data_IF_261351353006
#
_entry.id   IF_261351353006
#
_cell.length_a   1.000
_cell.length_b   1.000
_cell.length_c   1.000
_cell.angle_alpha   90.00
_cell.angle_beta   90.00
_cell.angle_gamma   90.00
#
_symmetry.space_group_name_H-M   'P 1'
#
loop_
_entity.id
_entity.type
_entity.pdbx_description
1 polymer ?
2 non-polymer ?
3 non-polymer ?
4 non-polymer ?
5 non-polymer ?
6 water ?
#
# COMPACT_ATOMS: atom_id res chain seq x y z
N UNK A 2 -0.19 -17.93 4.36
CA UNK A 2 -0.89 -17.66 3.07
C UNK A 2 0.08 -17.42 1.92
N UNK A 3 -0.44 -16.90 0.79
CA UNK A 3 0.36 -16.70 -0.42
C UNK A 3 1.48 -15.66 -0.25
N UNK A 4 2.63 -15.93 -0.85
CA UNK A 4 3.70 -14.94 -0.96
C UNK A 4 4.19 -14.90 -2.40
N UNK A 5 4.87 -13.81 -2.76
CA UNK A 5 5.55 -13.75 -4.05
C UNK A 5 6.74 -14.70 -4.01
N UNK A 6 6.91 -15.46 -5.09
CA UNK A 6 7.94 -16.50 -5.18
C UNK A 6 9.11 -16.05 -6.06
N UNK A 7 9.36 -14.75 -6.07
CA UNK A 7 10.38 -14.16 -6.93
C UNK A 7 10.81 -12.85 -6.27
N UNK A 8 11.98 -12.34 -6.63
CA UNK A 8 12.50 -11.15 -5.95
C UNK A 8 12.25 -9.83 -6.65
N UNK A 9 12.10 -9.86 -7.97
CA UNK A 9 11.83 -8.65 -8.73
C UNK A 9 10.33 -8.49 -8.91
N UNK A 10 9.77 -7.46 -8.27
CA UNK A 10 8.34 -7.19 -8.28
C UNK A 10 8.07 -5.87 -8.97
N UNK A 11 7.07 -5.85 -9.85
CA UNK A 11 6.71 -4.63 -10.55
C UNK A 11 5.41 -4.05 -10.03
N UNK A 12 5.31 -2.72 -10.10
CA UNK A 12 4.07 -2.04 -9.84
C UNK A 12 3.79 -1.03 -10.94
N UNK A 13 2.52 -0.70 -11.10
CA UNK A 13 2.08 0.27 -12.08
C UNK A 13 1.03 1.15 -11.43
N UNK A 14 1.14 2.46 -11.64
CA UNK A 14 0.11 3.36 -11.15
C UNK A 14 -0.91 3.53 -12.26
N UNK A 15 -2.06 2.90 -12.06
CA UNK A 15 -3.14 2.85 -13.04
C UNK A 15 -3.68 4.23 -13.40
N UNK A 16 -3.86 5.05 -12.37
CA UNK A 16 -4.42 6.38 -12.48
C UNK A 16 -4.02 7.19 -11.25
N UNK A 17 -4.16 8.51 -11.34
CA UNK A 17 -3.68 9.41 -10.30
C UNK A 17 -4.78 10.20 -9.63
N UNK A 18 -4.75 10.25 -8.31
CA UNK A 18 -5.70 11.10 -7.59
C UNK A 18 -5.51 12.57 -7.95
N UNK A 19 -6.61 13.31 -8.15
CA UNK A 19 -6.48 14.75 -8.37
C UNK A 19 -6.19 15.51 -7.07
N UNK A 20 -6.11 14.79 -5.96
CA UNK A 20 -5.87 15.41 -4.66
C UNK A 20 -4.44 15.89 -4.50
N UNK A 21 -3.52 15.37 -5.31
CA UNK A 21 -2.09 15.58 -5.10
C UNK A 21 -1.39 15.90 -6.40
N UNK A 22 -0.18 16.46 -6.29
CA UNK A 22 0.70 16.60 -7.45
C UNK A 22 1.12 15.21 -7.93
N UNK A 23 1.18 15.03 -9.25
CA UNK A 23 1.59 13.73 -9.81
C UNK A 23 2.91 13.23 -9.23
N UNK A 24 3.91 14.09 -9.18
CA UNK A 24 5.22 13.67 -8.68
C UNK A 24 5.17 13.25 -7.21
N UNK A 25 4.25 13.85 -6.45
CA UNK A 25 4.11 13.50 -5.03
C UNK A 25 3.44 12.14 -4.85
N UNK A 26 2.52 11.79 -5.75
CA UNK A 26 1.94 10.44 -5.74
C UNK A 26 3.04 9.42 -6.04
N UNK A 27 3.82 9.66 -7.09
CA UNK A 27 4.92 8.77 -7.45
C UNK A 27 5.88 8.57 -6.28
N UNK A 28 6.26 9.68 -5.64
CA UNK A 28 7.24 9.62 -4.56
C UNK A 28 6.69 8.92 -3.30
N UNK A 29 5.44 9.21 -2.95
CA UNK A 29 4.82 8.56 -1.79
C UNK A 29 4.77 7.05 -1.98
N UNK A 30 4.37 6.60 -3.16
CA UNK A 30 4.26 5.18 -3.45
C UNK A 30 5.65 4.53 -3.49
N UNK A 31 6.61 5.19 -4.15
CA UNK A 31 7.98 4.70 -4.18
C UNK A 31 8.54 4.55 -2.77
N UNK A 32 8.36 5.55 -1.92
CA UNK A 32 8.87 5.48 -0.55
C UNK A 32 8.20 4.36 0.24
N UNK A 33 6.91 4.14 0.00
CA UNK A 33 6.19 3.08 0.70
C UNK A 33 6.73 1.70 0.32
N UNK A 34 7.03 1.48 -0.97
CA UNK A 34 7.69 0.24 -1.39
C UNK A 34 9.06 0.09 -0.73
N UNK A 35 9.81 1.18 -0.66
CA UNK A 35 11.14 1.18 -0.07
C UNK A 35 11.13 0.74 1.39
N UNK A 36 10.08 1.10 2.13
CA UNK A 36 9.93 0.65 3.50
C UNK A 36 10.06 -0.87 3.60
N UNK A 37 9.41 -1.58 2.66
CA UNK A 37 9.42 -3.02 2.70
C UNK A 37 10.65 -3.66 2.06
N UNK A 38 11.19 -3.05 1.00
CA UNK A 38 12.43 -3.56 0.42
C UNK A 38 13.62 -3.35 1.36
N UNK A 39 13.49 -2.40 2.30
CA UNK A 39 14.52 -2.17 3.33
C UNK A 39 14.75 -3.38 4.23
N UNK A 40 13.72 -4.22 4.36
CA UNK A 40 13.74 -5.29 5.37
C UNK A 40 13.47 -6.67 4.75
N UNK A 41 13.53 -6.75 3.43
CA UNK A 41 13.33 -8.00 2.68
C UNK A 41 14.31 -8.04 1.51
N UNK A 42 14.43 -9.20 0.82
CA UNK A 42 15.21 -9.25 -0.41
C UNK A 42 14.48 -8.73 -1.66
N UNK A 43 13.28 -8.19 -1.47
CA UNK A 43 12.47 -7.76 -2.60
C UNK A 43 13.01 -6.49 -3.26
N UNK A 44 12.82 -6.40 -4.58
CA UNK A 44 13.14 -5.20 -5.35
C UNK A 44 11.89 -4.78 -6.11
N UNK A 45 11.54 -3.50 -6.01
CA UNK A 45 10.34 -2.98 -6.64
C UNK A 45 10.68 -2.00 -7.74
N UNK A 46 10.01 -2.14 -8.87
CA UNK A 46 10.20 -1.25 -10.01
C UNK A 46 8.86 -0.81 -10.57
N UNK A 47 8.75 0.49 -10.83
CA UNK A 47 7.57 1.06 -11.45
C UNK A 47 7.65 0.85 -12.96
N UNK A 48 6.56 0.34 -13.55
CA UNK A 48 6.47 0.21 -15.00
C UNK A 48 5.34 1.09 -15.52
N UNK A 49 5.45 1.50 -16.77
CA UNK A 49 4.54 2.49 -17.35
C UNK A 49 3.41 1.87 -18.13
N UNK A 50 3.66 0.68 -18.68
CA UNK A 50 2.69 -0.02 -19.50
C UNK A 50 2.75 -1.51 -19.18
N UNK A 51 1.69 -2.22 -19.55
CA UNK A 51 1.67 -3.69 -19.43
C UNK A 51 1.25 -4.20 -18.08
N UNK A 52 1.42 -5.51 -17.88
CA UNK A 52 0.95 -6.20 -16.68
C UNK A 52 1.98 -6.11 -15.56
N UNK A 53 1.61 -5.42 -14.49
CA UNK A 53 2.45 -5.33 -13.30
C UNK A 53 1.99 -6.37 -12.29
N UNK A 54 2.85 -6.72 -11.35
CA UNK A 54 2.42 -7.56 -10.23
C UNK A 54 1.43 -6.80 -9.35
N UNK A 55 1.75 -5.55 -9.02
CA UNK A 55 0.92 -4.75 -8.13
C UNK A 55 0.39 -3.54 -8.90
N UNK A 56 -0.91 -3.54 -9.16
CA UNK A 56 -1.56 -2.39 -9.77
C UNK A 56 -2.10 -1.47 -8.68
N UNK A 57 -1.68 -0.21 -8.73
CA UNK A 57 -2.13 0.81 -7.79
C UNK A 57 -3.27 1.60 -8.45
N UNK A 58 -4.43 1.61 -7.79
CA UNK A 58 -5.64 2.21 -8.37
C UNK A 58 -6.27 3.21 -7.39
N UNK A 59 -6.73 4.35 -7.91
CA UNK A 59 -7.59 5.23 -7.12
C UNK A 59 -8.99 5.12 -7.68
N UNK A 60 -9.96 4.82 -6.81
CA UNK A 60 -11.33 4.64 -7.26
C UNK A 60 -12.29 4.93 -6.12
N UNK A 61 -13.55 5.20 -6.47
CA UNK A 61 -14.58 5.45 -5.45
C UNK A 61 -15.74 4.49 -5.61
N UNK A 62 -16.48 4.30 -4.52
CA UNK A 62 -17.70 3.47 -4.55
C UNK A 62 -17.44 2.10 -5.13
N UNK A 63 -18.37 1.61 -5.94
CA UNK A 63 -18.22 0.33 -6.63
C UNK A 63 -17.22 0.50 -7.76
N UNK A 64 -16.20 -0.36 -7.80
CA UNK A 64 -15.13 -0.21 -8.77
C UNK A 64 -14.65 -1.53 -9.36
N UNK A 65 -15.53 -2.52 -9.38
CA UNK A 65 -15.33 -3.71 -10.19
C UNK A 65 -14.73 -4.94 -9.52
N UNK A 66 -14.61 -4.91 -8.20
CA UNK A 66 -14.00 -6.05 -7.50
C UNK A 66 -14.86 -6.65 -6.39
N UNK A 67 -16.09 -6.17 -6.29
CA UNK A 67 -17.06 -6.66 -5.30
C UNK A 67 -16.77 -6.15 -3.87
N UNK A 68 -15.69 -5.36 -3.71
CA UNK A 68 -15.34 -4.74 -2.43
C UNK A 68 -15.53 -3.22 -2.50
N UNK A 69 -16.79 -2.79 -2.52
CA UNK A 69 -17.09 -1.36 -2.71
C UNK A 69 -16.56 -0.46 -1.61
N UNK A 70 -16.15 0.75 -2.01
CA UNK A 70 -15.78 1.78 -1.05
C UNK A 70 -17.03 2.52 -0.54
N UNK A 71 -16.84 3.31 0.51
CA UNK A 71 -17.91 3.77 1.39
C UNK A 71 -17.99 5.29 1.53
N UNK A 72 -17.41 6.03 0.58
CA UNK A 72 -17.37 7.49 0.71
C UNK A 72 -16.28 7.93 1.66
N UNK A 73 -16.28 9.22 1.99
CA UNK A 73 -15.24 9.77 2.85
C UNK A 73 -15.25 9.13 4.24
N UNK A 74 -14.07 8.80 4.72
CA UNK A 74 -13.92 8.12 6.02
C UNK A 74 -14.07 6.62 5.90
N UNK A 75 -14.12 5.94 7.04
CA UNK A 75 -14.29 4.49 7.04
C UNK A 75 -13.13 3.78 6.36
N UNK A 76 -13.45 2.96 5.37
CA UNK A 76 -12.42 2.26 4.59
C UNK A 76 -11.63 3.27 3.77
N UNK A 77 -10.32 3.31 3.96
CA UNK A 77 -9.46 4.26 3.26
C UNK A 77 -8.87 3.65 1.99
N UNK A 78 -8.63 2.34 2.05
CA UNK A 78 -7.96 1.62 0.99
C UNK A 78 -8.08 0.13 1.29
N UNK A 79 -7.80 -0.70 0.30
CA UNK A 79 -7.67 -2.14 0.51
C UNK A 79 -6.74 -2.74 -0.52
N UNK A 80 -6.24 -3.94 -0.24
CA UNK A 80 -5.30 -4.57 -1.13
C UNK A 80 -5.41 -6.08 -1.07
N UNK A 81 -5.02 -6.74 -2.15
CA UNK A 81 -5.15 -8.18 -2.28
C UNK A 81 -3.78 -8.82 -2.09
N UNK A 82 -3.79 -9.98 -1.43
CA UNK A 82 -2.56 -10.75 -1.22
C UNK A 82 -1.97 -11.24 -2.53
N UNK A 83 -0.70 -11.69 -2.49
CA UNK A 83 0.00 -12.17 -3.67
C UNK A 83 -0.78 -13.22 -4.46
N UNK A 84 -0.73 -13.10 -5.78
CA UNK A 84 -1.39 -14.04 -6.67
C UNK A 84 -1.50 -13.43 -8.04
N UNK A 85 -2.00 -14.22 -8.98
CA UNK A 85 -2.27 -13.76 -10.34
C UNK A 85 -3.41 -12.75 -10.40
N UNK A 86 -3.50 -12.04 -11.52
CA UNK A 86 -4.63 -11.14 -11.77
C UNK A 86 -4.69 -10.00 -10.77
N UNK A 87 -5.80 -9.89 -10.06
CA UNK A 87 -5.97 -8.84 -9.05
C UNK A 87 -5.08 -9.04 -7.81
N UNK A 88 -4.51 -10.25 -7.67
CA UNK A 88 -3.57 -10.51 -6.59
C UNK A 88 -2.50 -9.43 -6.55
N UNK A 89 -2.22 -8.94 -5.34
CA UNK A 89 -1.23 -7.87 -5.17
C UNK A 89 -1.77 -6.44 -5.30
N UNK A 90 -2.91 -6.27 -5.97
CA UNK A 90 -3.34 -4.92 -6.30
C UNK A 90 -3.75 -4.14 -5.07
N UNK A 91 -3.52 -2.82 -5.12
CA UNK A 91 -3.84 -1.93 -4.02
C UNK A 91 -4.74 -0.81 -4.51
N UNK A 92 -5.90 -0.69 -3.87
CA UNK A 92 -6.91 0.30 -4.26
C UNK A 92 -7.08 1.32 -3.16
N UNK A 93 -7.07 2.59 -3.54
CA UNK A 93 -7.20 3.72 -2.61
C UNK A 93 -8.51 4.45 -2.89
N UNK A 94 -9.28 4.69 -1.82
CA UNK A 94 -10.60 5.31 -1.95
C UNK A 94 -10.45 6.78 -2.35
N UNK A 95 -10.89 7.11 -3.56
CA UNK A 95 -10.80 8.47 -4.05
C UNK A 95 -11.68 9.44 -3.24
N UNK A 96 -12.64 8.92 -2.48
CA UNK A 96 -13.43 9.79 -1.64
C UNK A 96 -12.68 10.29 -0.41
N UNK A 97 -11.48 9.76 -0.17
CA UNK A 97 -10.59 10.38 0.81
C UNK A 97 -9.87 11.55 0.16
N UNK A 98 -9.32 12.44 0.97
CA UNK A 98 -8.45 13.49 0.45
C UNK A 98 -7.00 13.16 0.78
N UNK A 99 -6.28 12.68 -0.24
CA UNK A 99 -4.92 12.19 -0.08
C UNK A 99 -3.93 13.34 -0.02
N UNK A 100 -2.98 13.26 0.91
CA UNK A 100 -1.94 14.31 1.02
C UNK A 100 -0.54 13.77 1.30
N UNK A 101 0.43 14.67 1.21
CA UNK A 101 1.82 14.41 1.59
C UNK A 101 2.11 14.71 3.05
N UNK A 102 1.10 15.15 3.81
CA UNK A 102 1.34 15.68 5.14
C UNK A 102 0.29 15.18 6.14
N UNK A 103 0.04 15.95 7.19
CA UNK A 103 -0.87 15.50 8.26
C UNK A 103 -2.33 15.75 7.93
N UNK A 104 -2.60 16.58 6.92
CA UNK A 104 -3.95 16.87 6.48
C UNK A 104 -4.57 15.71 5.73
N UNK A 105 -5.90 15.68 5.66
CA UNK A 105 -6.61 14.60 4.98
C UNK A 105 -6.13 13.23 5.45
N UNK A 106 -5.86 12.35 4.50
CA UNK A 106 -5.28 11.04 4.78
C UNK A 106 -3.93 10.96 4.08
N UNK A 107 -2.88 10.66 4.83
CA UNK A 107 -1.54 10.59 4.27
C UNK A 107 -1.39 9.38 3.35
N UNK A 108 -1.05 9.64 2.09
CA UNK A 108 -0.93 8.55 1.11
C UNK A 108 0.22 7.59 1.45
N UNK A 109 1.39 8.13 1.75
CA UNK A 109 2.54 7.29 2.09
C UNK A 109 2.21 6.29 3.21
N UNK A 110 1.68 6.77 4.32
CA UNK A 110 1.40 5.89 5.46
C UNK A 110 0.39 4.81 5.09
N UNK A 111 -0.66 5.22 4.37
CA UNK A 111 -1.68 4.28 3.92
C UNK A 111 -1.08 3.25 2.98
N UNK A 112 -0.23 3.70 2.06
CA UNK A 112 0.41 2.79 1.12
C UNK A 112 1.34 1.80 1.80
N UNK A 113 2.04 2.20 2.86
CA UNK A 113 2.88 1.24 3.58
C UNK A 113 2.01 0.09 4.09
N UNK A 114 0.88 0.43 4.70
CA UNK A 114 -0.07 -0.58 5.19
C UNK A 114 -0.59 -1.45 4.05
N UNK A 115 -1.06 -0.84 2.97
CA UNK A 115 -1.63 -1.60 1.86
C UNK A 115 -0.62 -2.51 1.19
N UNK A 116 0.59 -2.00 0.98
CA UNK A 116 1.63 -2.83 0.37
C UNK A 116 1.97 -4.02 1.29
N UNK A 117 1.89 -3.82 2.61
CA UNK A 117 2.02 -4.94 3.54
C UNK A 117 1.06 -6.06 3.16
N UNK A 118 -0.20 -5.71 2.91
CA UNK A 118 -1.18 -6.68 2.43
C UNK A 118 -0.79 -7.26 1.06
N UNK A 119 -0.35 -6.41 0.13
CA UNK A 119 0.07 -6.86 -1.21
C UNK A 119 1.20 -7.89 -1.17
N UNK A 120 1.97 -7.88 -0.09
CA UNK A 120 3.07 -8.81 0.10
C UNK A 120 2.68 -10.04 0.92
N UNK A 121 1.48 -10.02 1.48
CA UNK A 121 0.97 -11.21 2.18
C UNK A 121 0.69 -11.05 3.66
N UNK A 122 0.91 -9.85 4.20
CA UNK A 122 0.64 -9.61 5.61
C UNK A 122 -0.83 -9.40 5.89
N UNK A 123 -1.25 -9.89 7.05
CA UNK A 123 -2.57 -9.59 7.61
C UNK A 123 -2.47 -8.50 8.65
N UNK A 124 -3.58 -8.21 9.32
CA UNK A 124 -3.61 -7.18 10.35
C UNK A 124 -2.97 -7.65 11.65
N UNK A 125 -2.34 -6.70 12.32
CA UNK A 125 -1.74 -6.93 13.62
C UNK A 125 -2.64 -6.35 14.70
N UNK A 126 -2.62 -6.97 15.88
CA UNK A 126 -3.35 -6.45 17.02
C UNK A 126 -2.54 -5.42 17.80
N UNK A 127 -1.27 -5.26 17.44
CA UNK A 127 -0.36 -4.31 18.11
C UNK A 127 -0.60 -2.89 17.60
N UNK A 128 -1.06 -2.00 18.49
CA UNK A 128 -1.36 -0.61 18.11
C UNK A 128 -0.16 0.16 17.55
N UNK A 129 1.05 -0.34 17.77
CA UNK A 129 2.27 0.31 17.29
C UNK A 129 2.65 -0.10 15.86
N UNK A 130 1.99 -1.14 15.36
CA UNK A 130 2.33 -1.71 14.05
C UNK A 130 1.66 -0.96 12.90
N UNK A 131 2.38 -0.83 11.78
CA UNK A 131 1.77 -0.24 10.60
C UNK A 131 0.62 -1.10 10.08
N UNK A 132 0.69 -2.41 10.36
CA UNK A 132 -0.39 -3.35 9.99
C UNK A 132 -1.57 -3.38 10.96
N UNK A 133 -1.53 -2.55 12.01
CA UNK A 133 -2.72 -2.33 12.85
C UNK A 133 -3.83 -1.77 11.95
N UNK A 134 -5.10 -2.20 12.17
CA UNK A 134 -6.17 -1.73 11.28
C UNK A 134 -6.46 -0.22 11.27
N UNK A 135 -6.12 0.48 12.35
CA UNK A 135 -6.55 1.87 12.52
C UNK A 135 -5.53 2.87 11.99
N UNK A 136 -5.99 3.75 11.10
CA UNK A 136 -5.15 4.85 10.63
C UNK A 136 -4.97 5.89 11.74
N UNK A 137 -3.73 6.31 11.95
CA UNK A 137 -3.43 7.47 12.78
C UNK A 137 -2.15 8.10 12.25
N UNK A 138 -2.20 9.40 11.99
CA UNK A 138 -1.03 10.08 11.45
C UNK A 138 0.17 10.03 12.39
N UNK A 139 1.34 9.71 11.82
CA UNK A 139 2.62 9.85 12.49
C UNK A 139 3.56 10.57 11.53
N UNK A 140 4.55 11.30 12.06
CA UNK A 140 5.49 12.06 11.23
C UNK A 140 6.14 11.16 10.17
N UNK A 141 5.91 11.48 8.90
CA UNK A 141 6.35 10.61 7.80
C UNK A 141 7.86 10.62 7.55
N UNK A 142 8.52 11.71 7.94
CA UNK A 142 9.95 11.92 7.68
C UNK A 142 10.84 11.01 8.53
N UNK A 143 10.30 10.55 9.66
CA UNK A 143 11.03 9.69 10.58
C UNK A 143 10.35 8.34 10.79
N UNK A 144 9.34 8.06 9.98
CA UNK A 144 8.55 6.82 10.10
C UNK A 144 9.43 5.57 10.16
N UNK A 145 9.07 4.65 11.06
CA UNK A 145 9.71 3.33 11.11
C UNK A 145 8.70 2.21 11.39
N UNK A 146 8.93 1.04 10.79
CA UNK A 146 8.14 -0.16 11.07
C UNK A 146 8.31 -0.57 12.52
N UNK A 147 7.28 -1.17 13.11
CA UNK A 147 7.38 -1.71 14.46
C UNK A 147 8.12 -3.05 14.42
N UNK A 148 8.58 -3.51 15.58
CA UNK A 148 9.20 -4.83 15.69
C UNK A 148 8.25 -5.93 15.18
N UNK A 149 6.96 -5.76 15.47
CA UNK A 149 5.94 -6.71 15.02
C UNK A 149 5.84 -6.78 13.49
N UNK A 150 5.89 -5.62 12.83
CA UNK A 150 5.88 -5.56 11.36
C UNK A 150 7.08 -6.26 10.75
N UNK A 151 8.26 -6.01 11.33
CA UNK A 151 9.50 -6.61 10.84
C UNK A 151 9.49 -8.12 11.04
N UNK A 152 9.05 -8.58 12.20
CA UNK A 152 8.94 -10.02 12.46
C UNK A 152 7.97 -10.66 11.46
N UNK A 153 6.85 -10.00 11.23
CA UNK A 153 5.83 -10.48 10.30
C UNK A 153 6.35 -10.63 8.88
N UNK A 154 6.96 -9.57 8.36
CA UNK A 154 7.43 -9.62 6.98
C UNK A 154 8.61 -10.58 6.80
N UNK A 155 9.48 -10.65 7.80
CA UNK A 155 10.64 -11.53 7.70
C UNK A 155 10.28 -13.02 7.91
N UNK A 156 9.09 -13.28 8.47
CA UNK A 156 8.56 -14.64 8.49
C UNK A 156 8.07 -15.09 7.11
N UNK A 157 7.79 -14.11 6.26
CA UNK A 157 7.35 -14.38 4.87
C UNK A 157 8.48 -14.31 3.84
N UNK A 158 9.47 -13.44 4.08
CA UNK A 158 10.57 -13.20 3.13
C UNK A 158 11.89 -13.06 3.89
N UNK A 159 12.97 -13.49 3.24
CA UNK A 159 14.33 -13.21 3.74
C UNK A 159 14.74 -13.94 5.00
X LIG B 1 -5.62 -3.33 6.17
X LIG C 1 -11.02 -2.50 -4.72
X LIG D 1 -1.85 -8.05 -9.70
X LIG E 1 -9.97 12.45 -3.37
X LIG F 1 -13.80 5.61 2.52
X LIG G 1 -8.79 1.59 5.63
X LIG G 1 -8.56 1.46 6.83
X LIG G 1 -9.69 1.58 7.82
X LIG G 1 -9.26 1.32 9.16
X LIG G 1 -10.76 0.52 7.62
X LIG G 1 -12.07 1.04 8.21
X LIG G 1 -11.83 1.39 9.62
X LIG G 1 -12.23 2.54 10.20
X LIG G 1 -12.60 2.55 11.37
X LIG G 1 -12.23 3.67 9.50
X LIG G 1 -12.74 4.84 10.08
X LIG G 1 -11.10 0.42 10.44
X LIG G 1 -10.32 -0.55 8.45
X LIG G 1 -9.86 0.11 9.62
X LIG G 1 -7.36 1.21 7.34
X LIG G 1 -6.14 1.09 6.55
X LIG G 1 -4.96 1.67 7.32
X LIG G 1 -4.20 2.72 6.79
X LIG G 1 -3.13 3.24 7.51
X LIG G 1 -2.78 2.71 8.76
X LIG G 1 -3.54 1.66 9.28
X LIG G 1 -4.61 1.14 8.56
X LIG G 1 -1.63 3.27 9.54
X LIG G 1 -0.88 2.48 10.41
X LIG G 1 0.18 3.03 11.13
X LIG G 1 -1.31 4.63 9.41
X LIG G 1 -0.24 5.18 10.12
X LIG G 1 0.50 4.39 10.99
X LIG H 1 -9.74 -2.32 5.04
X LIG H 1 -8.30 -2.75 5.06
X LIG H 1 -7.89 -3.76 5.62
X LIG H 1 -7.47 -1.95 4.41
X LIG H 1 -6.11 -2.26 4.38
#
# INVERSE_FOLDING_TARGET
MGPVWRKHYITYRINNYTPDMNREDVDYAIRKAFQVWSNVTPLKFSKINTGMADILVVFARGAHGDDHAFDGKGGILAHAFGPGSGIGGDAHFDEDEFWTTHSGGTNLFLTAVHEIGHSLGLGHSSDPKAVMFPTYKYVDINTFRLSADDIRGIQSLYG
ZN ZN
ZN ZN
CA CA
CA CA
CA CA
37A O6 C9 C6 O2 C5 C7 N1 C21 O1 N2 O4 C3 O3 C1 N3 C12 C13 C15 C19 C17 C16 C14 C18 C11 C2 C20 C10 C4
HAE C1 C2 O2 N O
#
